data_IF_782596073327
#
_entry.id   IF_782596073327
#
_cell.length_a   1.000
_cell.length_b   1.000
_cell.length_c   1.000
_cell.angle_alpha   90.00
_cell.angle_beta   90.00
_cell.angle_gamma   90.00
#
_symmetry.space_group_name_H-M   'P 1'
#
loop_
_entity.id
_entity.type
_entity.pdbx_description
1 polymer ?
#
# COMPACT_ATOMS: atom_id res chain seq x y z
N UNK A 1 -60.64 -44.12 27.54
CA UNK A 1 -61.94 -42.82 26.57
C UNK A 1 -61.27 -41.62 27.37
N UNK A 2 -60.05 -41.14 26.80
CA UNK A 2 -60.50 -40.31 25.02
C UNK A 2 -60.07 -38.61 25.56
N UNK A 3 -59.23 -38.43 25.32
CA UNK A 3 -58.90 -36.77 24.97
C UNK A 3 -59.63 -35.27 25.74
N UNK A 4 -58.93 -34.56 26.42
CA UNK A 4 -59.45 -33.06 25.58
C UNK A 4 -58.53 -32.12 25.81
N UNK A 5 -57.75 -31.65 25.18
CA UNK A 5 -57.52 -30.03 24.69
C UNK A 5 -56.66 -29.19 26.23
N UNK A 6 -55.20 -28.87 26.25
CA UNK A 6 -54.89 -27.67 25.68
C UNK A 6 -55.14 -26.06 25.65
N UNK A 7 -54.23 -25.91 25.89
CA UNK A 7 -53.22 -24.75 25.95
C UNK A 7 -53.83 -23.11 27.00
N UNK A 8 -52.61 -22.59 27.43
CA UNK A 8 -52.31 -21.31 27.53
C UNK A 8 -52.52 -20.65 28.71
N UNK A 9 -51.24 -19.61 28.90
CA UNK A 9 -51.20 -18.92 30.25
C UNK A 9 -50.09 -19.35 31.57
N UNK A 10 -48.98 -18.50 31.83
CA UNK A 10 -48.52 -17.10 31.44
C UNK A 10 -47.27 -17.46 32.00
N UNK A 11 -45.93 -16.19 32.02
CA UNK A 11 -44.91 -16.15 32.42
C UNK A 11 -44.40 -16.41 33.85
N UNK A 12 -43.33 -16.05 33.81
CA UNK A 12 -42.38 -15.90 34.95
C UNK A 12 -41.36 -16.41 34.67
N UNK A 13 -40.08 -16.13 34.58
CA UNK A 13 -39.20 -15.29 35.29
C UNK A 13 -37.73 -14.89 34.72
N UNK A 14 -37.44 -14.03 34.53
CA UNK A 14 -35.79 -13.43 34.07
C UNK A 14 -34.96 -13.80 35.24
N UNK A 15 -33.56 -13.84 34.48
CA UNK A 15 -32.38 -14.48 35.27
C UNK A 15 -31.59 -15.53 33.92
N UNK A 16 -30.60 -15.60 33.85
CA UNK A 16 -29.25 -14.63 33.97
C UNK A 16 -28.43 -14.60 32.45
N UNK A 17 -28.17 -12.82 32.33
CA UNK A 17 -27.31 -12.53 31.46
C UNK A 17 -25.91 -12.43 32.12
N UNK A 18 -25.37 -14.12 30.99
CA UNK A 18 -23.83 -13.18 31.49
C UNK A 18 -22.80 -14.08 30.02
N UNK A 19 -22.18 -13.29 28.97
CA UNK A 19 -20.92 -13.18 28.76
C UNK A 19 -20.69 -14.21 27.49
N UNK A 20 -21.03 -14.20 26.09
CA UNK A 20 -19.87 -14.41 24.91
C UNK A 20 -20.30 -13.06 24.12
N UNK A 21 -19.71 -12.59 24.43
CA UNK A 21 -18.88 -11.34 23.01
C UNK A 21 -18.01 -11.25 23.05
N UNK A 22 -17.20 -11.77 23.43
CA UNK A 22 -15.81 -11.24 23.01
C UNK A 22 -14.89 -11.56 21.48
N UNK A 23 -16.19 -11.54 20.80
CA UNK A 23 -15.50 -11.39 19.19
C UNK A 23 -15.84 -10.24 18.50
N UNK A 24 -16.21 -9.10 19.13
CA UNK A 24 -16.68 -7.80 18.55
C UNK A 24 -15.36 -6.67 18.71
N UNK A 25 -14.34 -7.19 19.55
CA UNK A 25 -13.23 -6.32 19.79
C UNK A 25 -12.21 -6.46 18.81
N UNK A 26 -11.75 -7.36 17.70
CA UNK A 26 -11.12 -7.25 16.78
C UNK A 26 -11.49 -6.79 15.57
N UNK A 27 -12.60 -5.71 15.04
CA UNK A 27 -13.05 -5.47 13.95
C UNK A 27 -12.45 -3.99 14.19
N UNK A 28 -12.49 -3.17 15.74
CA UNK A 28 -11.75 -1.98 15.78
C UNK A 28 -10.47 -1.59 15.72
N UNK A 29 -9.89 -2.54 15.58
CA UNK A 29 -8.03 -2.29 15.63
C UNK A 29 -7.72 -2.46 14.20
N UNK A 30 -8.20 -2.84 13.22
CA UNK A 30 -7.78 -2.92 11.56
C UNK A 30 -8.10 -1.77 11.15
N UNK A 31 -9.01 -0.77 11.73
CA UNK A 31 -10.18 0.23 10.98
C UNK A 31 -8.68 1.71 11.12
N UNK A 32 -7.67 1.40 11.84
CA UNK A 32 -6.77 2.89 12.01
C UNK A 32 -5.58 2.35 10.99
N UNK A 33 -5.24 1.25 11.12
CA UNK A 33 -4.07 1.11 9.70
C UNK A 33 -4.63 1.09 8.53
N UNK A 34 -5.89 1.59 8.13
CA UNK A 34 -6.77 2.21 6.41
C UNK A 34 -6.59 3.47 6.55
N UNK A 35 -5.93 4.16 7.86
CA UNK A 35 -4.89 5.64 7.01
C UNK A 35 -3.31 5.28 7.38
N UNK A 36 -3.07 4.19 6.41
CA UNK A 36 -1.54 4.41 6.54
C UNK A 36 -0.91 5.91 6.23
N UNK A 37 -0.33 6.63 7.41
CA UNK A 37 -0.03 7.96 7.27
C UNK A 37 1.42 7.29 6.01
N UNK A 38 1.71 8.49 5.63
CA UNK A 38 3.03 8.27 4.54
C UNK A 38 4.17 7.63 5.54
N UNK A 39 4.50 6.13 5.35
CA UNK A 39 5.36 5.42 5.83
C UNK A 39 6.93 6.01 5.81
N UNK A 40 6.96 6.55 5.11
CA UNK A 40 8.62 7.87 5.16
C UNK A 40 8.20 9.12 4.86
N UNK A 41 8.63 10.30 5.41
CA UNK A 41 8.41 11.54 4.74
C UNK A 41 9.85 11.92 3.73
N UNK A 42 9.27 12.33 2.93
CA UNK A 42 10.02 12.28 1.89
C UNK A 42 11.37 13.43 1.93
N UNK A 43 10.91 14.69 2.58
CA UNK A 43 11.70 15.60 3.05
C UNK A 43 12.76 15.03 4.26
N UNK A 44 12.83 13.86 4.40
CA UNK A 44 13.65 13.24 5.41
C UNK A 44 14.71 12.59 4.81
N UNK A 45 15.00 11.99 3.07
CA UNK A 45 15.51 11.73 2.56
C UNK A 45 16.94 12.18 1.83
N UNK A 46 17.25 12.98 2.63
CA UNK A 46 18.29 14.14 1.62
C UNK A 46 18.28 14.08 0.60
N UNK A 47 19.29 14.70 -0.18
CA UNK A 47 19.30 14.85 -1.71
C UNK A 47 17.94 13.82 -2.80
N UNK A 48 17.63 12.83 -2.03
CA UNK A 48 16.75 11.95 -2.26
C UNK A 48 15.58 12.36 -2.10
N UNK A 49 15.45 13.53 -1.63
CA UNK A 49 13.96 14.14 -1.50
C UNK A 49 12.03 13.69 -2.43
N UNK A 50 12.48 13.26 -3.53
CA UNK A 50 11.71 13.18 -3.89
C UNK A 50 11.72 11.39 -4.77
N UNK A 51 11.34 10.56 -4.00
CA UNK A 51 11.31 9.04 -4.26
C UNK A 51 10.45 8.74 -5.64
N UNK A 52 9.44 9.77 -5.42
CA UNK A 52 7.98 9.13 -6.70
C UNK A 52 8.43 8.47 -8.31
N UNK A 53 7.82 7.58 -8.43
CA UNK A 53 7.73 6.88 -9.17
C UNK A 53 6.20 7.38 -10.51
N UNK A 54 7.10 7.18 -11.76
CA UNK A 54 6.34 7.63 -12.88
C UNK A 54 5.88 6.42 -13.51
N UNK A 55 4.84 6.57 -14.00
CA UNK A 55 4.16 5.11 -14.71
C UNK A 55 3.68 5.85 -16.05
N UNK A 56 4.32 5.37 -17.25
CA UNK A 56 3.52 5.86 -18.38
C UNK A 56 4.50 5.30 -19.83
N UNK A 57 3.83 5.66 -20.88
CA UNK A 57 4.23 5.53 -22.47
C UNK A 57 4.88 6.70 -23.21
N UNK A 58 6.37 6.24 -24.00
CA UNK A 58 6.53 7.16 -24.78
C UNK A 58 8.11 7.35 -24.23
N UNK A 59 8.66 6.54 -22.95
CA UNK A 59 9.56 7.13 -22.28
C UNK A 59 11.29 6.76 -22.93
N UNK A 60 11.67 7.53 -22.46
CA UNK A 60 13.00 6.94 -23.13
C UNK A 60 12.95 7.03 -25.10
N UNK A 61 12.19 7.80 -25.48
CA UNK A 61 11.79 7.72 -26.89
C UNK A 61 11.14 6.08 -27.55
N UNK A 62 10.51 5.73 -26.87
CA UNK A 62 10.07 4.31 -26.81
C UNK A 62 8.85 4.42 -27.13
N UNK A 63 7.94 3.47 -28.08
CA UNK A 63 6.21 3.70 -28.26
C UNK A 63 5.74 4.34 -27.54
N UNK A 64 4.73 5.34 -27.83
CA UNK A 64 3.71 6.15 -26.63
C UNK A 64 2.61 4.86 -26.02
N UNK A 65 2.71 3.67 -26.64
CA UNK A 65 1.88 2.56 -26.21
C UNK A 65 2.62 1.47 -25.47
N UNK A 66 3.60 1.65 -24.98
CA UNK A 66 5.07 0.95 -24.35
C UNK A 66 5.22 1.75 -23.10
N UNK A 67 4.29 1.24 -22.05
CA UNK A 67 3.91 1.43 -21.05
C UNK A 67 5.29 0.94 -19.90
N UNK A 68 6.17 1.51 -19.09
CA UNK A 68 7.21 1.54 -18.42
C UNK A 68 6.66 2.24 -17.09
N UNK A 69 7.90 1.92 -16.04
CA UNK A 69 8.08 2.71 -15.27
C UNK A 69 9.49 3.60 -14.79
N UNK A 70 9.47 4.71 -14.22
CA UNK A 70 11.28 5.12 -14.26
C UNK A 70 11.26 5.99 -12.87
N UNK A 71 12.13 6.39 -12.07
CA UNK A 71 12.11 7.21 -11.35
C UNK A 71 11.80 8.57 -12.07
N UNK A 72 10.90 9.52 -10.67
CA UNK A 72 10.74 11.03 -11.60
C UNK A 72 12.27 11.97 -11.64
N UNK A 73 12.79 11.62 -10.36
CA UNK A 73 14.01 12.40 -10.15
C UNK A 73 14.92 11.68 -10.88
N UNK A 74 15.45 11.97 -12.26
CA UNK A 74 16.59 11.38 -12.49
C UNK A 74 17.69 11.31 -12.44
N UNK A 75 17.94 12.67 -11.76
CA UNK A 75 19.50 13.08 -11.19
C UNK A 75 20.17 12.65 -9.86
N UNK A 76 18.81 11.87 -9.04
CA UNK A 76 19.25 11.54 -8.19
C UNK A 76 19.03 9.90 -7.68
N UNK A 77 18.14 9.53 -8.84
CA UNK A 77 17.80 8.02 -8.63
C UNK A 77 17.87 7.54 -10.35
N UNK A 78 19.42 7.79 -10.62
CA UNK A 78 19.85 7.83 -11.80
C UNK A 78 19.28 6.11 -12.94
N UNK A 79 18.70 6.02 -12.66
CA UNK A 79 17.94 4.56 -13.28
C UNK A 79 17.06 4.76 -14.42
N UNK A 80 17.20 3.66 -15.48
CA UNK A 80 16.27 3.84 -16.91
C UNK A 80 14.80 3.59 -16.63
N UNK A 81 14.48 3.30 -17.37
CA UNK A 81 13.15 2.94 -17.53
C UNK A 81 13.19 1.05 -17.38
N UNK A 82 12.02 0.26 -16.49
CA UNK A 82 11.74 -0.90 -16.76
C UNK A 82 10.22 -0.85 -16.84
N UNK A 83 9.93 -2.40 -17.47
CA UNK A 83 8.16 -3.27 -17.39
C UNK A 83 7.62 -3.79 -15.96
N UNK A 84 8.78 -3.65 -15.40
CA UNK A 84 8.46 -4.25 -13.99
C UNK A 84 8.99 -3.86 -13.17
N UNK A 85 7.63 -2.98 -12.33
CA UNK A 85 7.84 -2.17 -10.71
C UNK A 85 8.85 -2.50 -10.12
N UNK A 86 9.41 -3.49 -9.52
CA UNK A 86 10.37 -4.19 -8.54
C UNK A 86 11.45 -4.31 -8.93
N UNK A 87 12.10 -4.05 -10.46
CA UNK A 87 13.32 -3.18 -10.40
C UNK A 87 13.46 -2.08 -10.28
N UNK A 88 12.66 -1.28 -10.15
CA UNK A 88 12.62 0.44 -9.99
C UNK A 88 12.43 0.64 -8.79
N UNK A 89 11.38 -0.32 -7.88
CA UNK A 89 11.28 0.12 -6.53
C UNK A 89 12.99 -0.44 -5.41
N UNK A 90 13.08 -1.75 -6.17
CA UNK A 90 14.56 -2.44 -5.47
C UNK A 90 15.81 -0.96 -5.71
N UNK A 91 16.05 -0.88 -6.93
CA UNK A 91 16.90 0.31 -6.99
C UNK A 91 16.66 1.77 -6.26
N UNK A 92 15.53 1.71 -5.81
CA UNK A 92 15.34 3.23 -5.22
C UNK A 92 15.59 2.90 -3.77
N UNK A 93 15.12 1.83 -3.25
CA UNK A 93 15.52 1.52 -1.80
C UNK A 93 17.09 1.56 -1.93
N UNK A 94 18.00 0.80 -2.85
CA UNK A 94 19.29 0.52 -2.49
C UNK A 94 19.85 1.84 -2.88
N UNK A 95 19.45 2.74 -3.73
CA UNK A 95 20.15 4.30 -4.06
C UNK A 95 19.94 5.05 -2.61
N UNK A 96 19.23 4.61 -1.55
CA UNK A 96 19.13 5.51 -0.03
C UNK A 96 20.61 4.95 0.42
N UNK A 97 20.83 4.06 0.39
CA UNK A 97 22.13 3.63 1.41
C UNK A 97 23.47 3.84 0.09
N UNK A 98 23.56 3.82 -1.23
CA UNK A 98 24.79 4.58 -1.96
C UNK A 98 25.07 5.37 -2.26
N UNK A 99 23.75 6.35 -1.85
CA UNK A 99 23.90 8.07 -2.35
C UNK A 99 23.28 9.10 -1.50
N UNK A 100 22.12 8.57 -0.69
CA UNK A 100 21.12 9.30 -0.30
C UNK A 100 22.00 9.10 1.60
N UNK A 101 23.21 8.52 1.89
CA UNK A 101 23.60 8.92 3.17
C UNK A 101 23.11 8.37 4.12
N UNK A 102 22.05 7.18 3.56
CA UNK A 102 21.53 5.88 4.88
C UNK A 102 22.46 5.17 4.62
N UNK A 103 22.10 3.95 5.79
CA UNK A 103 22.76 2.60 5.90
C UNK A 103 21.65 1.51 5.99
N UNK A 104 21.97 0.10 5.87
CA UNK A 104 21.08 -0.97 5.50
C UNK A 104 20.38 -1.15 6.93
N UNK A 105 21.18 -0.38 8.35
CA UNK A 105 20.23 -0.68 9.64
C UNK A 105 19.32 0.40 9.69
N UNK A 106 19.43 1.34 9.41
CA UNK A 106 19.19 2.46 9.27
C UNK A 106 17.18 2.48 9.02
N UNK A 107 16.06 2.95 10.18
CA UNK A 107 14.78 2.54 9.94
C UNK A 107 14.17 2.75 8.56
N UNK A 108 14.76 4.45 7.90
CA UNK A 108 14.49 4.38 6.99
C UNK A 108 14.79 3.30 5.55
N UNK A 109 15.52 2.83 5.76
CA UNK A 109 15.99 1.96 4.42
C UNK A 109 15.00 0.59 4.93
N UNK A 110 14.71 -0.01 6.15
CA UNK A 110 13.63 -0.95 6.48
C UNK A 110 12.28 -0.91 6.10
N UNK A 111 11.99 0.40 6.18
CA UNK A 111 10.48 0.93 6.41
C UNK A 111 10.73 1.20 4.39
N UNK A 112 11.54 1.29 3.66
CA UNK A 112 11.68 1.13 2.48
C UNK A 112 11.33 0.18 1.15
N UNK A 113 12.29 -1.03 2.45
CA UNK A 113 11.95 -2.20 1.85
C UNK A 113 10.38 -2.97 2.39
N UNK A 114 10.01 -2.32 2.84
CA UNK A 114 8.63 -2.77 3.53
C UNK A 114 7.70 -2.54 2.49
N UNK A 115 7.48 -1.04 1.90
CA UNK A 115 7.21 -0.23 0.89
C UNK A 115 6.95 -1.04 0.07
N UNK A 116 8.74 -1.48 -0.66
CA UNK A 116 8.86 -2.31 -2.24
C UNK A 116 8.47 -3.90 -2.03
N UNK A 117 8.04 -4.06 -0.85
CA UNK A 117 7.71 -5.79 -0.59
C UNK A 117 5.78 -6.02 -0.79
N UNK A 118 5.39 -4.66 -0.23
CA UNK A 118 4.42 -4.55 -0.34
C UNK A 118 3.63 -3.96 -1.99
N UNK A 119 4.42 -3.01 -2.55
CA UNK A 119 4.52 -3.01 -4.12
C UNK A 119 4.70 -4.53 -5.26
N UNK A 120 5.46 -4.96 -4.22
CA UNK A 120 5.56 -6.43 -5.49
C UNK A 120 6.16 -6.24 -6.71
N UNK A 121 5.76 -6.71 -7.85
CA UNK A 121 6.46 -6.91 -9.13
C UNK A 121 5.22 -7.13 -9.79
N UNK A 122 5.28 -6.53 -11.28
CA UNK A 122 4.15 -6.01 -12.37
C UNK A 122 4.23 -4.76 -13.01
N UNK A 123 3.68 -4.84 -14.18
CA UNK A 123 3.29 -3.76 -15.00
C UNK A 123 1.88 -3.05 -15.15
N UNK A 124 1.81 -2.63 -14.35
CA UNK A 124 0.90 -1.72 -14.22
C UNK A 124 0.85 -0.53 -13.31
N UNK A 125 0.10 0.64 -13.57
CA UNK A 125 -0.15 2.00 -13.11
C UNK A 125 -0.28 2.17 -11.70
N UNK A 126 -1.26 1.34 -11.21
CA UNK A 126 -1.76 1.29 -9.88
C UNK A 126 -0.46 0.75 -8.73
N UNK A 127 0.46 -0.13 -9.48
CA UNK A 127 1.82 -0.19 -8.37
C UNK A 127 2.34 1.02 -8.30
N UNK A 128 2.59 1.98 -9.28
CA UNK A 128 3.60 3.21 -8.98
C UNK A 128 2.69 4.00 -8.02
N UNK A 129 1.05 3.95 -8.13
CA UNK A 129 0.84 5.17 -6.90
C UNK A 129 0.83 4.15 -5.82
N UNK A 130 0.94 2.69 -5.43
CA UNK A 130 0.94 2.11 -4.01
C UNK A 130 2.34 2.77 -3.59
N UNK A 131 3.23 2.70 -4.67
CA UNK A 131 4.95 2.96 -4.15
C UNK A 131 4.51 4.87 -3.36
N UNK A 132 3.92 5.14 -4.00
CA UNK A 132 4.21 6.97 -4.31
C UNK A 132 3.38 7.05 -3.03
N UNK A 133 2.50 6.47 -2.66
CA UNK A 133 1.78 6.17 -1.35
C UNK A 133 2.41 5.84 -0.16
N UNK A 134 3.40 5.28 -0.41
CA UNK A 134 3.91 4.65 0.82
C UNK A 134 5.18 6.26 1.37
N UNK A 135 5.02 7.05 0.80
CA UNK A 135 6.15 8.40 0.79
C UNK A 135 4.73 9.51 0.85
N UNK A 136 4.27 9.32 0.74
CA UNK A 136 2.61 10.44 1.27
C UNK A 136 2.48 11.15 -0.36
N UNK A 137 2.66 10.07 -1.27
CA UNK A 137 2.67 11.40 -2.41
C UNK A 137 1.58 10.44 -2.96
N UNK A 138 0.52 11.14 -3.82
CA UNK A 138 -0.78 11.42 -4.28
C UNK A 138 -0.84 11.24 -5.87
N UNK A 139 -0.74 10.17 -6.51
CA UNK A 139 -0.96 9.42 -8.20
C UNK A 139 -2.24 8.98 -8.58
N UNK A 140 -2.35 9.06 -9.78
CA UNK A 140 -3.73 8.16 -10.23
C UNK A 140 -3.02 7.55 -11.47
N UNK A 141 -1.81 6.58 -11.51
CA UNK A 141 -1.13 6.02 -12.87
C UNK A 141 -2.27 4.64 -13.25
N UNK A 142 -2.82 4.63 -12.00
CA UNK A 142 -4.09 3.42 -12.37
C UNK A 142 -5.46 3.73 -13.42
N UNK A 143 -5.37 5.09 -13.68
CA UNK A 143 -5.92 5.46 -14.94
C UNK A 143 -4.94 5.46 -16.22
N UNK A 144 -3.78 5.12 -16.17
CA UNK A 144 -2.76 5.05 -17.13
C UNK A 144 -2.96 3.70 -17.82
N UNK A 145 -3.12 3.80 -19.14
CA UNK A 145 -3.71 2.66 -20.10
C UNK A 145 -4.80 2.08 -20.02
N UNK A 146 -6.01 2.56 -18.95
CA UNK A 146 -7.24 2.38 -19.63
C UNK A 146 -7.87 2.93 -20.62
N UNK A 147 -7.15 2.89 -21.85
CA UNK A 147 -8.05 3.18 -23.08
C UNK A 147 -9.81 2.35 -22.90
N UNK A 148 -10.58 3.14 -22.96
CA UNK A 148 -11.53 2.91 -23.28
C UNK A 148 -11.81 2.73 -24.92
#
# INVERSE_FOLDING_TARGET
MSFSKALTKMAILAFFLASFTAAAAHLKANQLQARQAAQIDPKTLNACSNPQIEFGGGFGNRAATELTFRPADAANFAHGEAKNIGIITQFMCDTLVNKCGFKNADKTFTDCKSIEASVGAGNNGALADKWNAGFGISTNFAATGAKK
#
